data_IF_793317911355
#
_entry.id   IF_793317911355
#
_cell.length_a   1.000
_cell.length_b   1.000
_cell.length_c   1.000
_cell.angle_alpha   90.00
_cell.angle_beta   90.00
_cell.angle_gamma   90.00
#
_symmetry.space_group_name_H-M   'P 1'
#
loop_
_entity.id
_entity.type
_entity.pdbx_description
1 polymer ?
#
# COMPACT_ATOMS: atom_id res chain seq x y z
N UNK A 1 -4.49 28.97 -21.24
CA UNK A 1 -6.09 28.44 -21.67
C UNK A 1 -6.35 27.32 -21.39
N UNK A 2 -6.56 26.99 -20.05
CA UNK A 2 -6.36 25.77 -19.21
C UNK A 2 -8.37 25.56 -20.60
N UNK A 3 -8.27 24.06 -21.26
CA UNK A 3 -9.22 23.45 -21.30
C UNK A 3 -9.97 22.93 -20.20
N UNK A 4 -11.01 23.89 -19.48
CA UNK A 4 -12.09 23.20 -18.66
C UNK A 4 -13.76 23.96 -19.11
N UNK A 5 -13.74 23.54 -19.85
CA UNK A 5 -15.77 23.45 -20.26
C UNK A 5 -16.06 22.77 -21.64
N UNK A 6 -16.18 21.55 -20.66
CA UNK A 6 -17.60 21.23 -21.04
C UNK A 6 -18.49 19.96 -20.40
N UNK A 7 -18.93 20.33 -19.44
CA UNK A 7 -19.85 19.83 -18.63
C UNK A 7 -20.52 18.64 -18.90
N UNK A 8 -20.10 17.76 -18.60
CA UNK A 8 -20.88 16.13 -18.19
C UNK A 8 -19.91 15.38 -17.31
N UNK A 9 -19.60 15.81 -16.45
CA UNK A 9 -19.29 15.06 -14.99
C UNK A 9 -20.68 14.07 -15.04
N UNK A 10 -20.66 12.66 -15.28
CA UNK A 10 -21.39 12.10 -14.95
C UNK A 10 -20.55 11.29 -13.44
N UNK A 11 -21.55 12.73 -12.41
CA UNK A 11 -21.74 12.21 -10.98
C UNK A 11 -22.47 11.27 -10.92
N UNK A 12 -21.83 9.74 -10.66
CA UNK A 12 -22.38 8.56 -10.20
C UNK A 12 -23.52 9.56 -9.26
N UNK A 13 -25.09 9.56 -9.13
CA UNK A 13 -25.73 9.45 -8.15
C UNK A 13 -25.50 8.97 -7.31
N UNK A 14 -24.70 8.88 -6.31
CA UNK A 14 -24.52 8.35 -4.72
C UNK A 14 -25.84 8.58 -4.01
N UNK A 15 -26.95 7.93 -4.34
CA UNK A 15 -28.63 7.93 -3.54
C UNK A 15 -28.14 7.52 -2.32
N UNK A 16 -28.22 8.20 -0.86
CA UNK A 16 -27.63 8.04 0.03
C UNK A 16 -28.38 6.90 0.65
N UNK A 17 -28.38 5.50 0.36
CA UNK A 17 -28.05 4.02 0.66
C UNK A 17 -27.64 4.27 2.57
N UNK A 18 -27.14 4.84 2.78
CA UNK A 18 -26.29 5.15 4.03
C UNK A 18 -27.09 5.20 5.18
N UNK A 19 -28.51 5.06 5.32
CA UNK A 19 -28.41 5.65 6.60
C UNK A 19 -30.02 4.81 7.22
N UNK A 20 -30.19 3.80 7.09
CA UNK A 20 -30.50 2.52 7.08
C UNK A 20 -30.75 1.19 7.90
N UNK A 21 -29.58 1.30 9.00
CA UNK A 21 -29.52 0.53 9.95
C UNK A 21 -28.30 0.46 11.02
N UNK A 22 -28.36 0.99 12.17
CA UNK A 22 -27.55 0.69 13.47
C UNK A 22 -26.35 -0.53 13.27
N UNK A 23 -26.75 -1.38 12.95
CA UNK A 23 -25.91 -2.52 12.64
C UNK A 23 -24.75 -2.26 11.71
N UNK A 24 -25.45 -1.53 10.46
CA UNK A 24 -24.43 -1.44 9.62
C UNK A 24 -23.87 -0.44 10.31
N UNK A 25 -23.39 0.79 10.51
CA UNK A 25 -22.80 1.49 11.44
C UNK A 25 -21.88 0.79 12.41
N UNK A 26 -21.99 -0.07 13.04
CA UNK A 26 -21.05 -0.83 14.15
C UNK A 26 -20.01 -1.52 13.23
N UNK A 27 -20.82 -2.14 12.08
CA UNK A 27 -19.35 -3.15 11.06
C UNK A 27 -18.62 -2.15 10.29
N UNK A 28 -18.87 -0.87 10.10
CA UNK A 28 -18.07 -0.18 9.06
C UNK A 28 -17.18 0.63 10.49
N UNK A 29 -17.42 0.84 11.48
CA UNK A 29 -16.63 1.52 12.76
C UNK A 29 -15.74 0.37 12.88
N UNK A 30 -15.84 -0.96 12.90
CA UNK A 30 -14.85 -1.92 12.95
C UNK A 30 -13.64 -1.76 12.01
N UNK A 31 -14.15 -1.71 10.32
CA UNK A 31 -13.43 -1.77 9.69
C UNK A 31 -12.91 -0.86 9.85
N UNK A 32 -13.16 0.74 10.26
CA UNK A 32 -11.95 2.25 10.52
C UNK A 32 -11.52 1.80 11.73
N UNK A 33 -11.27 0.81 12.69
CA UNK A 33 -10.39 0.67 13.54
C UNK A 33 -9.49 -0.28 13.51
N UNK A 34 -9.99 -0.83 12.19
CA UNK A 34 -8.61 -2.33 11.48
C UNK A 34 -7.54 -1.03 10.60
N UNK A 35 -8.32 0.31 10.02
CA UNK A 35 -7.58 0.87 9.30
C UNK A 35 -6.63 2.03 10.23
N UNK A 36 -7.13 2.32 11.35
CA UNK A 36 -6.49 2.58 12.35
C UNK A 36 -5.48 2.30 13.16
N UNK A 37 -5.30 1.18 13.29
CA UNK A 37 -4.70 -0.09 13.85
C UNK A 37 -3.46 0.34 12.86
N UNK A 38 -3.39 0.33 11.93
CA UNK A 38 -2.43 0.29 10.99
C UNK A 38 -1.14 1.84 11.57
N UNK A 39 -1.52 2.48 11.89
CA UNK A 39 -0.49 3.91 12.62
C UNK A 39 0.45 2.96 13.99
N UNK A 40 -0.37 1.84 14.35
CA UNK A 40 0.75 1.07 15.67
C UNK A 40 1.27 -0.30 14.87
N UNK A 41 1.38 -0.04 13.78
CA UNK A 41 1.63 -1.53 13.21
C UNK A 41 3.11 -0.84 12.62
N UNK A 42 4.51 -1.06 13.37
CA UNK A 42 5.90 -0.68 13.00
C UNK A 42 6.17 -1.62 11.84
N UNK A 43 6.99 -0.45 10.71
CA UNK A 43 7.52 -1.58 9.53
C UNK A 43 8.56 -2.51 10.08
N UNK A 44 8.54 -3.37 10.52
CA UNK A 44 9.52 -4.73 10.87
C UNK A 44 10.35 -4.65 10.28
N UNK A 45 10.93 -5.25 9.20
CA UNK A 45 12.21 -4.83 8.24
C UNK A 45 13.39 -3.57 9.00
N UNK A 46 12.37 -2.63 9.46
CA UNK A 46 13.41 -1.45 10.24
C UNK A 46 13.59 -1.47 11.37
N UNK A 47 12.27 -2.36 11.91
CA UNK A 47 12.34 -2.44 13.69
C UNK A 47 13.75 -3.51 13.90
N UNK A 48 13.72 -3.99 13.01
CA UNK A 48 14.96 -5.30 13.48
C UNK A 48 16.12 -5.26 13.20
N UNK A 49 16.60 -3.52 12.12
CA UNK A 49 17.60 -3.60 11.76
C UNK A 49 18.30 -1.58 12.15
N UNK A 50 17.23 -1.31 12.56
CA UNK A 50 17.32 0.22 13.51
C UNK A 50 17.37 -0.12 14.62
N UNK A 51 18.13 0.77 15.88
CA UNK A 51 18.24 1.09 17.02
C UNK A 51 17.59 2.41 17.20
N UNK A 52 16.49 2.64 17.02
CA UNK A 52 15.45 4.15 16.64
C UNK A 52 14.65 4.44 17.09
N UNK A 53 14.16 4.99 17.82
CA UNK A 53 12.77 5.68 18.17
C UNK A 53 12.51 6.34 16.80
N UNK A 54 10.63 6.32 16.48
CA UNK A 54 9.53 6.85 16.04
C UNK A 54 10.40 6.26 14.44
N UNK A 55 10.22 4.89 14.21
CA UNK A 55 10.27 4.34 13.08
C UNK A 55 9.09 4.41 12.28
N UNK A 56 8.99 4.26 11.27
CA UNK A 56 7.91 4.61 9.86
C UNK A 56 6.99 3.06 10.73
N UNK A 57 5.61 3.72 10.28
CA UNK A 57 4.36 2.81 10.26
C UNK A 57 4.19 2.18 8.98
N UNK A 58 2.99 0.70 8.79
CA UNK A 58 3.01 0.23 7.94
C UNK A 58 1.57 1.50 7.41
N UNK A 59 0.76 2.60 8.24
CA UNK A 59 0.16 3.55 7.58
C UNK A 59 0.83 4.53 6.89
N UNK A 60 2.09 5.12 7.40
CA UNK A 60 3.16 5.98 6.80
C UNK A 60 3.21 5.14 5.35
N UNK A 61 4.02 3.98 5.17
CA UNK A 61 4.01 3.56 3.81
C UNK A 61 3.06 3.09 3.08
N UNK A 62 2.16 2.84 3.95
CA UNK A 62 1.17 2.44 2.52
C UNK A 62 0.34 4.19 2.46
N UNK A 63 0.67 5.20 3.08
CA UNK A 63 0.03 6.41 2.62
C UNK A 63 1.55 6.79 1.28
N UNK A 64 2.53 7.07 1.60
CA UNK A 64 3.25 7.70 0.90
C UNK A 64 3.25 6.48 -0.69
N UNK A 65 3.60 5.32 -0.30
CA UNK A 65 3.43 4.18 -1.64
C UNK A 65 2.09 4.78 -2.59
N UNK A 66 0.97 5.17 -1.94
CA UNK A 66 -0.26 5.81 -2.83
C UNK A 66 -0.18 6.86 -3.39
N UNK A 67 0.34 7.75 -2.40
CA UNK A 67 0.72 9.26 -3.08
C UNK A 67 1.71 8.74 -4.52
N UNK A 68 2.65 8.00 -4.34
CA UNK A 68 3.61 7.63 -5.49
C UNK A 68 2.93 7.33 -6.75
N UNK A 69 2.17 6.07 -6.29
CA UNK A 69 1.04 5.11 -7.09
C UNK A 69 0.09 5.85 -8.10
N UNK A 70 -0.53 7.18 -7.30
CA UNK A 70 -1.16 8.33 -7.80
C UNK A 70 -0.76 9.04 -9.17
N UNK A 71 0.76 9.42 -8.75
CA UNK A 71 1.53 10.33 -9.85
C UNK A 71 1.82 9.14 -10.69
N UNK A 72 2.48 8.30 -10.35
CA UNK A 72 3.36 7.76 -11.47
C UNK A 72 2.10 6.48 -12.43
N UNK A 73 1.22 6.38 -12.39
CA UNK A 73 -0.21 5.71 -13.17
C UNK A 73 -0.74 6.15 -14.10
N UNK A 74 -0.69 7.91 -13.21
CA UNK A 74 -1.05 8.66 -14.23
C UNK A 74 0.26 9.66 -15.35
N UNK A 75 1.09 9.29 -14.76
CA UNK A 75 2.40 9.24 -16.06
C UNK A 75 2.64 8.48 -17.11
N UNK A 76 2.28 7.25 -16.44
CA UNK A 76 1.80 5.78 -17.29
C UNK A 76 1.04 5.24 -18.27
N UNK A 77 -0.21 6.87 -17.63
CA UNK A 77 -1.42 6.41 -18.44
C UNK A 77 -2.19 5.27 -18.19
N UNK A 78 -1.87 4.47 -16.94
CA UNK A 78 -2.74 3.46 -16.30
C UNK A 78 -3.74 3.95 -15.74
N UNK A 79 -4.50 2.82 -14.50
CA UNK A 79 -5.83 3.26 -13.99
C UNK A 79 -5.57 3.76 -13.32
N UNK A 80 -5.44 5.03 -12.68
CA UNK A 80 -5.03 5.57 -11.08
C UNK A 80 -6.01 5.00 -10.37
N UNK A 81 -7.64 5.18 -10.40
CA UNK A 81 -8.36 4.87 -9.64
C UNK A 81 -8.49 3.25 -8.48
N UNK A 82 -7.67 2.29 -9.98
CA UNK A 82 -7.54 1.05 -9.29
C UNK A 82 -6.49 0.94 -8.27
N UNK A 83 -5.21 1.62 -9.17
CA UNK A 83 -3.86 1.57 -8.53
C UNK A 83 -3.87 2.17 -7.23
N UNK A 84 -4.65 3.30 -6.80
CA UNK A 84 -4.84 3.74 -6.06
C UNK A 84 -5.66 2.98 -4.64
N UNK A 85 -6.26 2.39 -4.89
CA UNK A 85 -7.29 1.38 -4.19
C UNK A 85 -6.28 0.07 -3.72
N UNK A 86 -5.76 -0.17 -4.54
CA UNK A 86 -4.83 -1.15 -4.45
C UNK A 86 -3.62 -1.19 -3.67
N UNK A 87 -2.98 0.32 -3.30
CA UNK A 87 -2.33 0.89 -2.60
C UNK A 87 -2.78 0.72 -1.36
N UNK A 88 -4.27 1.61 -0.89
CA UNK A 88 -4.70 2.17 0.25
C UNK A 88 -4.83 0.18 0.63
N UNK A 89 -4.82 -0.62 0.06
CA UNK A 89 -5.57 -2.03 0.08
C UNK A 89 -4.25 -3.35 0.63
N UNK A 90 -3.35 -2.83 0.23
CA UNK A 90 -1.90 -3.89 -0.04
C UNK A 90 -1.29 -4.39 0.74
N UNK A 91 -1.68 -3.62 2.33
CA UNK A 91 -1.18 -3.94 3.65
C UNK A 91 -2.00 -3.56 4.41
N UNK A 92 -3.62 -3.64 4.42
CA UNK A 92 -4.64 -3.49 5.14
C UNK A 92 -4.84 -4.70 6.04
N UNK A 93 -4.12 -5.54 5.82
CA UNK A 93 -3.92 -7.30 6.19
C UNK A 93 -3.39 -7.82 7.60
N UNK A 94 -2.25 -6.34 7.47
CA UNK A 94 -1.02 -6.39 8.59
C UNK A 94 -1.90 -5.74 10.29
N UNK A 95 -2.88 -4.54 10.11
CA UNK A 95 -3.79 -4.44 11.04
C UNK A 95 -4.41 -5.71 11.77
N UNK A 96 -4.01 -6.88 11.39
CA UNK A 96 -4.08 -7.98 12.24
C UNK A 96 -2.98 -8.81 12.45
N UNK A 97 -2.02 -9.31 11.38
CA UNK A 97 -0.90 -10.04 11.20
C UNK A 97 0.14 -9.31 11.93
N UNK A 98 0.45 -8.23 11.69
CA UNK A 98 1.65 -7.53 11.58
C UNK A 98 1.95 -7.56 10.51
N UNK A 99 2.91 -6.35 10.06
CA UNK A 99 4.17 -6.65 9.46
C UNK A 99 5.30 -7.77 9.25
N UNK A 100 5.15 -8.92 8.49
CA UNK A 100 5.62 -10.05 8.62
C UNK A 100 6.94 -9.80 7.51
N UNK A 101 8.61 -10.07 7.97
CA UNK A 101 8.78 -10.08 7.18
C UNK A 101 9.14 -11.13 5.83
N UNK A 102 9.81 -10.87 4.83
CA UNK A 102 10.30 -12.16 4.16
C UNK A 102 11.17 -13.27 4.67
N UNK A 103 11.94 -13.52 5.17
CA UNK A 103 12.59 -13.94 6.05
C UNK A 103 12.12 -14.50 7.23
N UNK A 104 10.58 -14.49 7.97
CA UNK A 104 10.54 -15.04 8.82
C UNK A 104 9.88 -15.67 9.42
N UNK A 105 8.66 -16.15 7.69
CA UNK A 105 8.11 -17.27 7.57
C UNK A 105 7.89 -17.45 5.85
N UNK A 106 7.35 -18.78 5.38
CA UNK A 106 7.59 -19.32 4.06
C UNK A 106 5.98 -18.23 3.27
N UNK A 107 6.83 -18.30 2.04
CA UNK A 107 5.98 -16.67 1.12
C UNK A 107 4.48 -17.53 1.25
N UNK A 108 4.26 -18.89 0.87
CA UNK A 108 2.90 -19.23 1.18
C UNK A 108 1.96 -19.02 2.35
N UNK A 109 2.90 -19.32 3.33
CA UNK A 109 2.34 -19.10 5.13
C UNK A 109 1.64 -17.49 5.23
N UNK A 110 2.50 -16.97 4.83
CA UNK A 110 2.27 -15.28 4.90
C UNK A 110 1.30 -14.86 3.85
N UNK A 111 1.35 -15.14 2.56
CA UNK A 111 0.00 -15.07 2.38
C UNK A 111 -1.37 -15.56 2.28
N UNK A 112 -1.87 -17.27 3.12
CA UNK A 112 -2.56 -17.84 3.52
C UNK A 112 -2.89 -16.85 4.99
N UNK A 113 -2.07 -16.01 5.64
CA UNK A 113 -2.73 -15.41 6.89
C UNK A 113 -3.18 -14.31 6.50
N UNK A 114 -2.31 -13.20 5.13
CA UNK A 114 -2.97 -11.84 4.84
C UNK A 114 -4.43 -12.36 4.21
N UNK A 115 -4.59 -13.14 3.43
CA UNK A 115 -5.61 -13.67 3.13
C UNK A 115 -6.68 -13.63 3.97
N UNK A 116 -6.63 -14.73 5.26
CA UNK A 116 -7.65 -14.71 5.96
C UNK A 116 -7.94 -13.12 6.77
N UNK A 117 -6.86 -12.65 7.44
CA UNK A 117 -6.92 -11.72 7.68
C UNK A 117 -7.72 -10.71 7.12
N UNK A 118 -7.57 -10.04 5.59
CA UNK A 118 -8.14 -9.46 4.57
C UNK A 118 -9.64 -9.72 4.43
N UNK A 119 -10.30 -11.09 4.73
CA UNK A 119 -11.54 -11.22 4.72
C UNK A 119 -12.39 -10.84 5.93
N UNK A 120 -11.41 -11.32 7.43
CA UNK A 120 -11.77 -10.78 8.38
C UNK A 120 -12.00 -9.73 8.46
N UNK A 121 -11.27 -9.06 7.84
CA UNK A 121 -11.58 -7.13 8.07
C UNK A 121 -12.59 -6.93 7.08
N UNK A 122 -12.52 -7.74 5.36
CA UNK A 122 -13.54 -6.81 4.66
C UNK A 122 -15.28 -7.18 4.90
N UNK A 123 -14.98 -8.28 5.82
CA UNK A 123 -16.51 -8.92 6.61
C UNK A 123 -17.33 -7.44 7.19
N UNK A 124 -16.85 -6.35 7.40
CA UNK A 124 -17.45 -5.87 8.33
C UNK A 124 -17.43 -4.86 7.11
N UNK A 125 -17.86 -5.09 5.92
CA UNK A 125 -18.53 -3.69 4.73
C UNK A 125 -19.42 -5.19 4.31
N UNK A 126 -20.37 -3.80 3.40
CA UNK A 126 -21.44 -4.40 2.64
C UNK A 126 -21.02 -5.58 1.33
N UNK A 127 -21.64 -6.90 1.79
CA UNK A 127 -20.75 -7.90 0.38
C UNK A 127 -20.31 -7.08 -0.52
N UNK A 128 -21.42 -6.45 -1.59
CA UNK A 128 -20.82 -6.10 -2.69
C UNK A 128 -19.45 -5.14 -2.94
N UNK A 129 -19.09 -4.24 -1.95
CA UNK A 129 -18.29 -3.38 -1.78
C UNK A 129 -16.60 -4.63 -1.24
N UNK A 130 -17.16 -5.34 -0.48
CA UNK A 130 -16.44 -6.72 0.15
C UNK A 130 -15.51 -7.26 -1.04
N UNK A 131 -16.65 -7.89 -1.72
CA UNK A 131 -16.14 -8.53 -2.89
C UNK A 131 -15.15 -7.45 -3.51
N UNK A 132 -15.43 -6.27 -4.21
CA UNK A 132 -14.53 -5.65 -5.18
C UNK A 132 -13.42 -5.18 -4.31
N UNK A 133 -13.43 -5.27 -2.97
CA UNK A 133 -12.02 -5.23 -2.51
C UNK A 133 -11.32 -6.50 -2.50
N UNK A 134 -11.83 -7.18 -2.26
CA UNK A 134 -11.11 -8.61 -2.40
C UNK A 134 -10.57 -8.82 -3.27
N UNK A 135 -11.24 -8.76 -4.59
CA UNK A 135 -10.54 -8.81 -6.11
C UNK A 135 -9.47 -7.95 -6.29
N UNK A 136 -9.53 -7.02 -5.52
CA UNK A 136 -8.56 -6.06 -5.92
C UNK A 136 -7.18 -6.05 -5.00
N UNK A 137 -7.52 -6.42 -4.08
CA UNK A 137 -6.62 -7.47 -2.99
C UNK A 137 -5.79 -8.66 -3.55
N UNK A 138 -6.85 -9.49 -4.13
CA UNK A 138 -6.28 -10.66 -5.19
C UNK A 138 -5.54 -10.64 -5.96
N UNK A 139 -5.79 -9.48 -7.15
CA UNK A 139 -5.16 -8.43 -8.50
C UNK A 139 -3.87 -8.38 -7.35
N UNK A 140 -3.51 -7.99 -7.20
CA UNK A 140 -2.52 -7.50 -6.13
C UNK A 140 -1.80 -8.55 -5.98
N UNK A 141 -1.98 -9.88 -5.04
CA UNK A 141 -1.19 -10.60 -4.24
C UNK A 141 -0.93 -11.53 -5.74
N UNK A 142 -1.98 -11.85 -6.78
CA UNK A 142 -1.26 -12.36 -8.14
C UNK A 142 -0.10 -11.53 -9.22
N UNK A 143 -0.20 -10.45 -8.81
CA UNK A 143 0.61 -9.80 -9.67
C UNK A 143 0.70 -10.18 -11.36
N UNK A 144 -0.32 -9.96 -11.69
CA UNK A 144 -0.15 -10.30 -13.09
C UNK A 144 -0.49 -8.95 -13.92
N UNK A 145 -1.16 -8.06 -13.25
CA UNK A 145 -1.64 -6.63 -13.86
C UNK A 145 -0.80 -5.70 -14.73
N UNK A 146 -0.82 -4.41 -15.19
CA UNK A 146 0.43 -3.54 -14.95
C UNK A 146 -0.14 -2.82 -13.87
N UNK A 147 -1.02 -2.25 -13.36
CA UNK A 147 -1.09 -1.72 -12.40
C UNK A 147 -0.69 -2.60 -10.93
N UNK A 148 -0.66 -3.69 -11.13
CA UNK A 148 -0.37 -4.95 -9.90
C UNK A 148 1.27 -4.37 -9.65
N UNK A 149 2.55 -5.08 -11.18
CA UNK A 149 3.27 -5.02 -11.52
C UNK A 149 3.73 -3.59 -11.12
N UNK A 150 3.05 -2.32 -11.14
CA UNK A 150 3.74 -0.86 -11.04
C UNK A 150 3.63 -0.73 -9.58
N UNK A 151 2.61 -1.38 -8.76
CA UNK A 151 2.92 -1.01 -7.45
C UNK A 151 3.73 -2.05 -6.54
N UNK A 152 3.66 -2.92 -6.81
CA UNK A 152 5.18 -3.48 -6.64
C UNK A 152 6.59 -3.40 -6.57
N UNK A 153 6.30 -2.37 -7.64
CA UNK A 153 7.69 -1.84 -7.81
C UNK A 153 7.74 -0.06 -7.03
N UNK A 154 6.56 0.49 -6.98
CA UNK A 154 6.87 1.55 -6.13
C UNK A 154 6.49 1.15 -4.82
N UNK A 155 6.15 -0.36 -4.09
CA UNK A 155 6.27 -0.79 -2.71
C UNK A 155 7.90 -0.57 -2.70
N UNK A 156 8.94 -1.30 -3.03
CA UNK A 156 9.93 -1.03 -3.25
C UNK A 156 10.66 0.32 -3.29
N UNK A 157 10.80 1.36 -4.58
CA UNK A 157 10.76 2.16 -4.45
C UNK A 157 10.80 2.85 -3.22
N UNK A 158 9.40 3.30 -2.73
CA UNK A 158 8.96 3.85 -1.36
C UNK A 158 9.82 3.70 -0.24
N UNK A 159 10.35 2.32 -0.05
CA UNK A 159 11.22 1.51 0.65
C UNK A 159 12.68 2.11 0.46
N UNK A 160 12.63 2.23 -0.51
CA UNK A 160 14.59 2.63 -0.99
C UNK A 160 14.28 4.06 -0.38
N UNK A 161 13.35 5.07 -0.99
CA UNK A 161 13.56 6.51 -0.49
C UNK A 161 13.43 6.84 0.83
N UNK A 162 12.56 5.90 1.78
CA UNK A 162 12.46 6.05 3.45
C UNK A 162 14.52 5.44 3.97
N UNK A 163 14.47 4.53 3.11
CA UNK A 163 16.11 4.37 3.89
C UNK A 163 17.14 5.43 3.37
N UNK A 164 16.75 5.95 2.34
CA UNK A 164 17.74 7.72 2.43
C UNK A 164 17.83 8.67 2.84
N UNK A 165 15.92 8.23 3.44
CA UNK A 165 15.99 9.28 4.20
C UNK A 165 16.02 9.03 5.52
N UNK A 166 16.17 7.96 6.40
CA UNK A 166 16.75 7.54 7.49
C UNK A 166 18.86 7.88 7.24
N UNK A 167 19.18 7.46 6.30
CA UNK A 167 20.05 7.29 5.95
C UNK A 167 21.07 9.23 6.13
N UNK A 168 19.70 10.08 5.81
CA UNK A 168 20.19 11.61 5.96
C UNK A 168 20.03 12.04 7.38
N UNK A 169 19.38 11.20 8.28
CA UNK A 169 19.22 11.34 9.91
C UNK A 169 20.11 10.91 10.29
N UNK A 170 21.22 10.37 9.59
CA UNK A 170 22.23 9.99 10.54
C UNK A 170 22.74 8.32 10.36
N UNK A 171 21.77 7.09 10.27
CA UNK A 171 21.78 6.09 10.10
C UNK A 171 22.82 5.49 9.29
N UNK A 172 23.91 4.57 9.66
CA UNK A 172 24.75 4.27 8.58
C UNK A 172 24.16 3.75 7.07
N UNK A 173 24.91 3.54 6.23
CA UNK A 173 24.68 2.79 4.98
C UNK A 173 24.60 1.56 5.04
N UNK A 174 25.78 0.80 5.84
CA UNK A 174 25.76 -0.40 5.97
C UNK A 174 24.47 -1.25 6.66
N UNK A 175 23.71 -0.06 7.33
CA UNK A 175 22.73 -0.78 8.37
C UNK A 175 21.24 -0.92 7.39
N UNK A 176 21.35 -0.20 5.89
CA UNK A 176 20.37 0.45 5.02
C UNK A 176 20.70 -0.28 3.85
N UNK A 177 22.05 -0.89 3.61
CA UNK A 177 22.19 -1.60 2.40
C UNK A 177 21.12 -2.83 1.93
N UNK A 178 20.58 -3.56 2.75
CA UNK A 178 20.39 -4.62 2.38
C UNK A 178 18.39 -4.74 1.84
N UNK A 179 17.99 -2.73 2.16
CA UNK A 179 16.88 -2.63 1.56
C UNK A 179 17.59 -1.94 0.27
N UNK A 180 18.62 -0.78 -0.05
CA UNK A 180 18.60 -0.64 -1.55
C UNK A 180 18.80 -1.97 -2.20
N UNK A 181 19.95 -2.94 -1.82
CA UNK A 181 20.06 -4.03 -2.95
C UNK A 181 18.61 -4.42 -3.18
N UNK A 182 17.51 -4.63 -2.34
CA UNK A 182 16.08 -5.18 -2.44
C UNK A 182 15.44 -4.64 -3.54
N UNK A 183 15.73 -3.35 -3.51
CA UNK A 183 14.74 -2.12 -4.22
C UNK A 183 15.82 -2.35 -5.54
N UNK A 184 16.84 -2.28 -5.48
CA UNK A 184 17.62 -2.48 -7.40
C UNK A 184 17.46 -4.05 -7.76
N UNK A 185 16.95 -4.84 -6.94
CA UNK A 185 17.24 -6.28 -7.21
C UNK A 185 15.36 -6.52 -8.03
N UNK A 186 14.63 -5.83 -7.56
CA UNK A 186 13.05 -6.12 -7.60
C UNK A 186 12.45 -5.07 -8.20
N UNK A 187 13.04 -3.88 -8.56
CA UNK A 187 12.36 -2.78 -9.62
C UNK A 187 12.48 -3.18 -10.74
N UNK A 188 11.96 -3.47 -11.85
CA UNK A 188 12.05 -4.34 -13.00
C UNK A 188 11.55 -3.18 -14.26
N UNK A 189 11.36 -2.02 -14.14
CA UNK A 189 10.62 -1.02 -14.72
C UNK A 189 11.91 0.53 -14.91
N UNK A 190 12.38 0.20 -15.59
CA UNK A 190 13.46 1.31 -16.37
C UNK A 190 13.28 2.74 -15.99
N UNK A 191 11.64 3.30 -16.06
CA UNK A 191 11.76 4.88 -15.48
C UNK A 191 11.84 4.98 -14.13
N UNK A 192 11.30 4.09 -13.03
CA UNK A 192 11.48 3.49 -11.66
C UNK A 192 12.76 3.53 -11.23
N UNK A 193 13.84 2.66 -12.10
CA UNK A 193 15.44 2.48 -12.02
C UNK A 193 16.12 4.04 -11.91
N UNK A 194 15.38 4.64 -13.27
CA UNK A 194 16.15 6.23 -13.70
C UNK A 194 15.77 7.03 -12.32
N UNK A 195 14.55 7.05 -11.39
CA UNK A 195 14.19 7.91 -10.36
C UNK A 195 15.00 7.33 -9.40
N UNK A 196 14.63 5.53 -8.79
CA UNK A 196 15.63 5.54 -7.85
C UNK A 196 17.01 5.70 -7.97
N UNK A 197 17.85 5.57 -9.17
CA UNK A 197 19.25 5.99 -9.39
C UNK A 197 19.62 7.53 -9.43
N UNK A 198 18.58 8.46 -9.43
CA UNK A 198 18.84 10.09 -9.57
C UNK A 198 18.69 10.11 -7.62
N UNK A 199 18.41 9.59 -7.22
CA UNK A 199 18.05 9.78 -5.90
C UNK A 199 18.83 8.85 -5.08
N UNK A 200 19.81 8.18 -5.29
CA UNK A 200 21.14 7.34 -4.93
C UNK A 200 21.87 8.34 -4.60
N UNK A 201 21.61 9.54 -5.77
CA UNK A 201 23.18 10.03 -5.92
C UNK A 201 22.99 11.49 -4.56
#
# INVERSE_FOLDING_TARGET
ELPWHNGNCNCYEFKPVFLKHLEHNKMIENFFKKVLELKNVPRQGWKEKLEIDNLESVADHSYSTTVMSMILSDMEGLNTEKIVRMALLHDLAESITGDITPDSIRKNEKINKENIAMKQILKNLPNKIAEMYFEIWNEYQKNFTEEAILLHSIDKLEMAFQAKFYQNKGISKEKLQTFFNTANKEIKNENLRKILSNFME
#
